data_IF_680591905837
#
_entry.id   IF_680591905837
#
_cell.length_a   1.000
_cell.length_b   1.000
_cell.length_c   1.000
_cell.angle_alpha   90.00
_cell.angle_beta   90.00
_cell.angle_gamma   90.00
#
_symmetry.space_group_name_H-M   'P 1'
#
loop_
_entity.id
_entity.type
_entity.pdbx_description
1 polymer ?
#
# COMPACT_ATOMS: atom_id res chain seq x y z
N UNK A 1 -6.93 -13.04 -3.57
CA UNK A 1 -5.07 -13.56 -3.52
C UNK A 1 -4.22 -12.97 -2.13
N UNK A 2 -5.22 -12.04 -1.63
CA UNK A 2 -4.27 -12.04 -0.08
C UNK A 2 -4.34 -13.16 0.66
N UNK A 3 -5.33 -14.12 0.76
CA UNK A 3 -4.73 -15.46 1.44
C UNK A 3 -4.44 -16.74 0.28
N UNK A 4 -4.30 -16.58 -0.50
CA UNK A 4 -3.71 -17.70 -1.84
C UNK A 4 -2.56 -18.62 -0.71
N UNK A 5 -1.64 -18.40 -0.75
CA UNK A 5 -0.90 -18.91 -0.20
C UNK A 5 -1.57 -20.30 0.88
N UNK A 6 -2.25 -19.36 1.79
CA UNK A 6 -2.71 -19.77 3.39
C UNK A 6 -3.94 -20.92 2.60
N UNK A 7 -4.85 -20.33 1.47
CA UNK A 7 -5.79 -21.34 1.43
C UNK A 7 -5.04 -22.66 0.61
N UNK A 8 -4.23 -22.53 -0.28
CA UNK A 8 -3.14 -23.37 -0.85
C UNK A 8 -2.57 -24.37 0.26
N UNK A 9 -1.55 -23.91 1.07
CA UNK A 9 -1.42 -24.69 2.14
C UNK A 9 -2.20 -25.38 2.93
N UNK A 10 -3.21 -25.28 3.45
CA UNK A 10 -4.34 -25.99 4.02
C UNK A 10 -4.84 -26.65 3.01
N UNK A 11 -5.77 -26.35 2.04
CA UNK A 11 -5.77 -27.69 0.82
C UNK A 11 -4.79 -28.79 0.73
N UNK A 12 -3.45 -28.52 0.79
CA UNK A 12 -2.94 -29.43 0.14
C UNK A 12 -1.69 -29.86 1.23
N UNK A 13 -1.89 -29.94 2.83
CA UNK A 13 -1.68 -30.36 3.75
C UNK A 13 0.15 -29.85 4.07
N UNK A 14 0.32 -28.67 3.45
CA UNK A 14 1.91 -28.15 3.56
C UNK A 14 1.83 -27.69 4.54
N UNK A 15 3.16 -28.21 5.49
CA UNK A 15 3.46 -28.16 6.76
C UNK A 15 4.00 -26.33 6.69
N UNK A 16 3.78 -25.29 7.01
CA UNK A 16 4.37 -23.85 6.63
C UNK A 16 3.90 -22.87 7.87
N UNK A 17 4.75 -22.06 8.29
CA UNK A 17 4.07 -21.03 9.18
C UNK A 17 3.83 -19.64 8.48
N UNK A 18 2.60 -19.64 8.12
CA UNK A 18 2.23 -18.54 7.32
C UNK A 18 1.25 -17.58 8.07
N UNK A 19 2.35 -16.49 8.47
CA UNK A 19 1.47 -15.13 8.88
C UNK A 19 1.17 -14.09 7.74
N UNK A 20 -0.14 -13.77 7.74
CA UNK A 20 -0.54 -12.73 6.80
C UNK A 20 0.10 -11.57 7.21
N UNK A 21 0.57 -10.75 6.50
CA UNK A 21 0.92 -9.26 6.79
C UNK A 21 0.84 -8.17 5.74
N UNK A 22 -0.77 -7.50 6.22
CA UNK A 22 -1.41 -6.56 5.06
C UNK A 22 -1.01 -5.42 5.60
N UNK A 23 0.12 -5.37 5.01
CA UNK A 23 1.36 -3.84 5.01
C UNK A 23 0.93 -2.90 4.09
N UNK A 24 0.45 -2.39 3.70
CA UNK A 24 -0.12 -0.91 2.53
C UNK A 24 1.43 -0.84 2.40
N UNK A 25 2.35 -0.27 3.33
CA UNK A 25 3.55 0.58 3.34
C UNK A 25 5.10 -0.18 3.14
N UNK A 26 4.44 -1.65 2.90
CA UNK A 26 5.81 -2.66 2.04
C UNK A 26 5.99 -2.72 1.00
N UNK A 27 6.57 -1.22 0.61
CA UNK A 27 6.47 -0.85 -0.82
C UNK A 27 7.89 -1.08 -1.61
N UNK A 28 9.05 -1.45 -0.27
CA UNK A 28 10.38 -1.77 -0.96
C UNK A 28 10.69 -3.30 -0.80
N UNK A 29 10.07 -3.68 -2.30
CA UNK A 29 10.31 -5.01 -2.82
C UNK A 29 9.71 -5.33 -4.20
N UNK A 30 10.28 -6.62 -5.24
CA UNK A 30 9.70 -6.61 -6.59
C UNK A 30 8.12 -6.63 -6.70
N UNK A 31 7.11 -6.93 -5.49
CA UNK A 31 6.06 -6.50 -5.91
C UNK A 31 5.15 -5.21 -6.23
N UNK A 32 5.73 -4.28 -5.53
CA UNK A 32 5.24 -2.82 -5.18
C UNK A 32 5.38 -2.37 -6.72
N UNK A 33 6.03 -2.37 -8.06
CA UNK A 33 5.41 -1.98 -9.06
C UNK A 33 4.44 -2.94 -9.36
N UNK A 34 3.96 -3.79 -9.39
CA UNK A 34 2.84 -4.46 -9.68
C UNK A 34 1.06 -3.99 -9.41
N UNK A 35 1.81 -3.66 -8.04
CA UNK A 35 0.78 -2.41 -7.07
C UNK A 35 0.68 -1.37 -7.92
N UNK A 36 2.01 -0.88 -8.64
CA UNK A 36 1.84 0.87 -8.99
C UNK A 36 0.98 1.21 -10.46
N UNK A 37 0.57 -0.24 -10.87
CA UNK A 37 -0.22 -0.92 -12.01
C UNK A 37 -1.44 -1.48 -11.72
N UNK A 38 -2.13 -1.30 -10.75
CA UNK A 38 -3.02 -2.01 -9.87
C UNK A 38 -3.32 -3.52 -10.38
N UNK A 39 -1.79 -4.06 -10.47
CA UNK A 39 -2.18 -5.68 -10.80
C UNK A 39 -2.11 -5.97 -8.92
N UNK A 40 -3.04 -6.64 -8.62
CA UNK A 40 -2.43 -7.51 -7.47
C UNK A 40 -1.40 -8.48 -7.23
N UNK A 41 -0.20 -8.09 -6.30
CA UNK A 41 0.49 -9.17 -6.15
C UNK A 41 0.57 -9.44 -4.44
N UNK A 42 1.27 -10.74 -4.46
CA UNK A 42 1.63 -10.69 -3.13
C UNK A 42 3.04 -11.14 -2.84
N UNK A 43 3.89 -11.45 -2.16
CA UNK A 43 5.37 -11.83 -2.15
C UNK A 43 4.86 -12.73 -0.49
N UNK A 44 6.03 -13.82 -1.30
CA UNK A 44 6.49 -14.70 0.24
C UNK A 44 8.11 -14.02 0.78
N UNK A 45 8.22 -13.81 1.77
CA UNK A 45 9.55 -13.59 2.28
C UNK A 45 9.64 -14.64 3.71
N UNK A 46 10.74 -14.95 3.82
CA UNK A 46 11.21 -15.40 4.76
C UNK A 46 11.24 -14.07 5.96
N UNK A 47 11.36 -14.33 7.31
CA UNK A 47 11.28 -13.13 8.62
C UNK A 47 12.00 -14.06 9.78
N UNK A 48 12.68 -13.26 10.22
CA UNK A 48 13.38 -14.29 11.32
C UNK A 48 12.85 -13.52 12.82
N UNK A 49 12.14 -12.44 12.61
CA UNK A 49 11.36 -11.59 13.86
C UNK A 49 10.07 -11.22 13.34
N UNK A 50 8.78 -11.36 14.09
CA UNK A 50 7.74 -11.17 14.10
C UNK A 50 7.03 -9.98 14.50
N UNK A 51 7.89 -9.43 15.28
CA UNK A 51 7.68 -8.34 16.65
C UNK A 51 8.73 -7.15 15.98
N UNK A 52 10.04 -7.43 15.71
CA UNK A 52 10.39 -6.16 15.24
C UNK A 52 10.56 -5.68 13.93
N UNK A 53 9.80 -4.47 13.34
CA UNK A 53 9.15 -4.19 12.46
C UNK A 53 10.67 -3.69 11.73
N UNK A 54 12.00 -3.69 12.34
CA UNK A 54 13.26 -3.05 11.25
C UNK A 54 14.16 -4.53 11.27
N UNK A 55 13.77 -5.63 11.89
CA UNK A 55 14.28 -6.89 12.03
C UNK A 55 14.47 -7.47 10.21
N UNK A 56 15.80 -7.94 9.76
CA UNK A 56 16.00 -8.43 8.53
C UNK A 56 16.10 -9.55 8.95
N UNK A 57 16.28 -10.88 8.21
CA UNK A 57 16.46 -12.19 8.40
C UNK A 57 18.16 -12.02 8.66
N UNK A 58 18.55 -13.31 9.74
CA UNK A 58 19.64 -12.82 10.69
C UNK A 58 21.00 -12.69 9.65
N UNK A 59 21.01 -13.40 8.13
CA UNK A 59 22.01 -13.12 7.56
C UNK A 59 22.13 -12.06 6.12
N UNK A 60 20.68 -11.49 6.16
CA UNK A 60 20.80 -10.33 4.63
C UNK A 60 21.29 -9.49 4.77
N UNK A 61 21.87 -8.95 3.85
CA UNK A 61 22.71 -7.97 4.13
C UNK A 61 23.99 -8.43 4.68
N UNK A 62 24.68 -9.13 4.92
CA UNK A 62 25.80 -9.56 5.41
C UNK A 62 26.64 -10.50 4.51
N UNK A 63 27.90 -10.75 5.32
CA UNK A 63 28.80 -11.79 4.74
C UNK A 63 28.72 -13.08 4.95
N UNK A 64 27.83 -13.78 5.74
CA UNK A 64 26.85 -14.73 6.15
C UNK A 64 25.94 -15.48 5.26
N UNK A 65 25.40 -14.57 4.47
CA UNK A 65 24.52 -14.90 3.18
C UNK A 65 25.16 -15.32 2.03
N UNK A 66 25.67 -16.77 2.52
CA UNK A 66 26.31 -17.66 1.82
C UNK A 66 25.55 -19.08 1.73
N UNK A 67 26.53 -19.94 0.20
CA UNK A 67 25.71 -20.91 0.36
C UNK A 67 25.56 -21.95 1.48
N UNK A 68 26.41 -21.67 2.73
CA UNK A 68 26.11 -22.33 3.43
C UNK A 68 24.89 -22.16 4.10
N UNK A 69 24.09 -21.23 4.20
CA UNK A 69 22.96 -20.82 4.60
C UNK A 69 21.54 -21.46 4.17
N UNK A 70 21.80 -21.77 2.76
CA UNK A 70 20.59 -22.10 1.86
C UNK A 70 20.52 -23.86 2.12
N UNK A 71 19.46 -23.77 2.55
CA UNK A 71 18.50 -25.27 3.05
C UNK A 71 17.78 -25.55 1.17
N UNK A 72 18.18 -27.06 0.93
CA UNK A 72 17.25 -27.82 0.10
C UNK A 72 15.92 -27.93 0.62
N UNK A 73 15.61 -28.16 1.98
CA UNK A 73 14.23 -28.43 2.67
C UNK A 73 13.16 -27.00 2.47
N UNK A 74 14.01 -25.86 2.80
CA UNK A 74 13.49 -24.95 2.78
C UNK A 74 12.98 -24.18 0.97
N UNK A 75 13.94 -24.71 0.16
CA UNK A 75 13.81 -24.22 -1.09
C UNK A 75 12.45 -25.25 -1.66
N UNK A 76 12.66 -26.69 -1.35
CA UNK A 76 11.47 -27.46 -1.87
C UNK A 76 9.96 -27.09 -0.99
N UNK A 77 9.84 -26.74 -0.04
CA UNK A 77 8.75 -25.81 0.57
C UNK A 77 8.03 -24.72 0.04
N UNK A 78 9.15 -23.84 -0.01
CA UNK A 78 8.65 -22.74 -0.67
C UNK A 78 8.46 -22.91 -2.87
N UNK A 79 9.14 -23.94 -3.37
CA UNK A 79 8.82 -24.13 -4.97
C UNK A 79 7.01 -25.13 -4.39
N UNK A 80 7.30 -25.78 -3.66
CA UNK A 80 5.54 -26.57 -3.59
C UNK A 80 4.43 -25.67 -3.54
N UNK A 81 4.66 -24.86 -2.29
CA UNK A 81 3.74 -23.55 -2.33
C UNK A 81 3.55 -22.86 -3.05
N UNK A 82 4.95 -22.35 -3.77
CA UNK A 82 4.44 -21.28 -4.71
C UNK A 82 3.73 -22.13 -6.45
N UNK A 83 4.13 -22.89 -6.81
CA UNK A 83 3.76 -23.96 -7.46
C UNK A 83 2.14 -24.13 -7.74
N UNK A 84 1.98 -24.96 -6.14
CA UNK A 84 0.71 -25.22 -6.39
C UNK A 84 -0.35 -24.31 -6.26
N UNK A 85 -0.12 -22.41 -5.74
CA UNK A 85 -0.71 -21.82 -5.47
C UNK A 85 -0.48 -21.45 -6.72
N UNK A 86 0.35 -20.83 -7.59
CA UNK A 86 0.30 -20.53 -9.19
C UNK A 86 -0.85 -21.47 -10.06
N UNK A 87 -0.67 -22.76 -9.53
CA UNK A 87 -1.54 -24.09 -10.35
C UNK A 87 -2.86 -23.57 -10.35
N UNK A 88 -3.40 -23.21 -8.81
CA UNK A 88 -4.89 -23.15 -8.40
C UNK A 88 -5.23 -21.82 -8.85
N UNK A 89 -4.35 -20.62 -8.97
CA UNK A 89 -4.63 -19.11 -9.09
C UNK A 89 -5.11 -19.21 -11.09
N UNK A 90 -4.41 -20.26 -11.47
CA UNK A 90 -4.49 -20.37 -13.24
C UNK A 90 -5.78 -21.58 -13.80
N UNK A 91 -6.48 -21.60 -12.33
CA UNK A 91 -8.04 -22.35 -12.76
C UNK A 91 -8.29 -23.45 -13.65
N UNK A 92 -7.11 -24.80 -13.73
CA UNK A 92 -7.39 -25.78 -14.15
C UNK A 92 -8.48 -26.37 -13.82
N UNK A 93 -9.46 -26.66 -13.16
CA UNK A 93 -10.47 -26.73 -12.75
C UNK A 93 -11.85 -26.54 -13.80
N UNK A 94 -11.72 -25.11 -14.15
CA UNK A 94 -12.81 -24.05 -15.16
C UNK A 94 -13.63 -23.43 -14.83
N UNK A 95 -13.19 -22.69 -13.03
CA UNK A 95 -13.64 -22.50 -12.55
C UNK A 95 -12.63 -20.79 -12.32
N UNK A 96 -13.70 -20.03 -13.24
CA UNK A 96 -12.62 -18.43 -13.13
C UNK A 96 -12.27 -17.66 -11.34
N UNK A 97 -11.41 -17.84 -11.34
CA UNK A 97 -10.93 -17.30 -10.03
C UNK A 97 -10.94 -15.73 -10.51
N UNK A 98 -11.89 -15.40 -10.72
CA UNK A 98 -12.24 -13.81 -11.24
C UNK A 98 -11.54 -12.96 -10.10
N UNK A 99 -10.70 -12.11 -9.82
CA UNK A 99 -10.47 -11.03 -9.00
C UNK A 99 -11.32 -9.79 -9.11
N UNK A 100 -12.51 -9.60 -9.84
CA UNK A 100 -13.18 -8.78 -9.79
C UNK A 100 -12.90 -7.95 -8.29
N UNK A 101 -12.66 -6.80 -8.13
CA UNK A 101 -12.69 -5.64 -6.64
C UNK A 101 -13.94 -6.39 -6.24
N UNK A 102 -14.10 -7.20 -5.35
CA UNK A 102 -15.30 -6.76 -4.64
C UNK A 102 -16.22 -5.28 -4.95
N UNK A 103 -17.55 -5.40 -5.06
CA UNK A 103 -18.11 -4.43 -5.02
C UNK A 103 -18.08 -3.60 -3.94
N UNK A 104 -17.16 -3.99 -2.85
CA UNK A 104 -17.58 -3.32 -1.49
C UNK A 104 -15.94 -3.21 -1.25
N UNK A 105 -14.51 -3.87 -2.25
CA UNK A 105 -13.67 -3.48 -2.10
C UNK A 105 -13.18 -1.53 -2.02
N UNK A 106 -12.54 -1.21 -1.03
CA UNK A 106 -11.81 -0.24 -1.10
C UNK A 106 -11.66 0.47 -2.37
N UNK A 107 -12.10 1.81 -2.79
CA UNK A 107 -11.48 2.42 -4.11
C UNK A 107 -10.21 3.22 -3.78
N UNK A 108 -10.11 3.76 -2.58
CA UNK A 108 -8.12 3.92 -2.46
C UNK A 108 -7.60 3.12 -0.81
N UNK A 109 -6.39 3.21 -1.51
CA UNK A 109 -5.35 2.74 -0.75
C UNK A 109 -4.44 3.11 -0.18
N UNK A 110 -3.52 2.89 0.58
CA UNK A 110 -2.26 2.98 0.85
C UNK A 110 -1.64 4.50 0.88
N UNK A 111 -2.74 5.67 1.21
CA UNK A 111 -2.77 7.01 1.48
C UNK A 111 -0.82 7.15 2.30
N UNK A 112 -0.09 7.38 1.46
CA UNK A 112 1.00 8.15 2.12
C UNK A 112 1.48 9.53 2.25
N UNK A 113 1.43 10.41 3.32
CA UNK A 113 1.57 11.73 2.91
C UNK A 113 3.52 11.83 2.60
N UNK A 114 3.95 12.68 1.87
CA UNK A 114 5.49 12.88 2.16
C UNK A 114 5.45 14.32 1.36
N UNK A 115 6.98 14.90 2.05
CA UNK A 115 7.62 14.74 3.10
C UNK A 115 6.97 14.69 4.54
N UNK A 116 6.67 13.77 5.68
CA UNK A 116 6.61 14.11 6.72
C UNK A 116 7.18 13.86 7.85
N UNK A 117 7.88 15.01 8.40
CA UNK A 117 7.54 16.03 8.20
C UNK A 117 7.54 16.94 6.95
N UNK A 118 6.74 17.90 6.63
CA UNK A 118 7.35 18.82 5.38
C UNK A 118 7.78 20.40 5.95
N UNK A 119 9.01 20.56 5.60
CA UNK A 119 9.46 21.77 5.85
C UNK A 119 9.16 23.24 4.33
N UNK A 120 8.47 23.54 4.57
CA UNK A 120 8.38 24.55 3.83
C UNK A 120 9.14 26.15 3.52
N UNK A 121 10.30 26.04 4.46
CA UNK A 121 11.12 27.12 4.24
C UNK A 121 12.22 26.49 3.18
N UNK A 122 12.54 24.59 3.16
CA UNK A 122 13.44 24.53 2.43
C UNK A 122 12.63 24.33 0.68
N UNK A 123 11.30 24.85 0.58
CA UNK A 123 10.82 25.14 -0.72
C UNK A 123 10.42 23.38 -0.89
N UNK A 124 10.44 22.40 0.11
CA UNK A 124 9.33 21.30 -0.36
C UNK A 124 7.96 21.82 -0.20
N UNK A 125 7.43 20.91 -0.62
CA UNK A 125 5.69 20.33 -0.75
C UNK A 125 5.07 19.21 -0.05
N UNK A 126 3.93 19.26 0.43
CA UNK A 126 3.52 18.30 0.29
C UNK A 126 2.61 17.35 -0.81
N UNK A 127 2.92 16.07 -0.63
CA UNK A 127 2.72 14.77 -1.87
C UNK A 127 2.07 14.04 -1.69
N UNK A 128 0.67 13.32 -2.10
CA UNK A 128 0.30 12.32 -1.66
C UNK A 128 0.57 11.26 -2.81
N UNK A 129 1.22 9.97 -2.27
CA UNK A 129 0.81 8.90 -3.11
C UNK A 129 -0.29 7.75 -2.84
N UNK A 130 -1.18 7.47 -3.45
CA UNK A 130 -2.23 6.55 -2.68
C UNK A 130 -2.45 5.67 -3.94
N UNK A 131 -3.23 4.47 -3.73
CA UNK A 131 -3.54 3.87 -5.10
C UNK A 131 -5.35 3.36 -5.27
N UNK A 132 -5.79 3.18 -6.51
CA UNK A 132 -6.94 3.54 -6.92
C UNK A 132 -7.38 2.42 -7.43
N UNK A 133 -8.42 1.68 -6.73
CA UNK A 133 -8.82 0.45 -7.57
C UNK A 133 -9.49 0.10 -8.60
N UNK A 134 -10.12 1.18 -9.01
CA UNK A 134 -10.98 1.35 -9.77
C UNK A 134 -10.75 3.22 -10.35
N UNK A 135 -11.34 3.63 -11.97
CA UNK A 135 -11.06 5.00 -12.29
C UNK A 135 -12.57 5.62 -11.26
N UNK A 136 -11.67 6.93 -10.42
CA UNK A 136 -12.69 7.49 -9.22
C UNK A 136 -12.30 8.87 -9.52
N UNK A 137 -13.28 10.39 -9.25
CA UNK A 137 -12.97 11.55 -8.98
C UNK A 137 -12.33 11.36 -7.59
N UNK A 138 -11.50 12.14 -7.09
CA UNK A 138 -10.71 12.30 -6.03
C UNK A 138 -10.66 13.51 -5.83
N UNK A 139 -10.94 14.11 -4.81
CA UNK A 139 -11.04 15.50 -3.59
C UNK A 139 -10.18 15.50 -2.38
N UNK A 140 -9.47 16.28 -2.45
CA UNK A 140 -8.62 16.36 -0.87
C UNK A 140 -8.92 17.64 -0.47
N UNK A 141 -8.93 16.97 1.26
CA UNK A 141 -9.63 18.24 2.11
C UNK A 141 -8.24 18.20 3.21
N UNK A 142 -7.98 19.67 3.50
CA UNK A 142 -7.16 19.71 4.57
C UNK A 142 -7.95 20.27 6.07
N UNK A 143 -7.34 19.59 6.74
CA UNK A 143 -7.74 20.51 8.57
C UNK A 143 -7.10 20.49 9.46
N UNK A 144 -7.01 21.70 10.50
CA UNK A 144 -6.60 22.10 11.18
C UNK A 144 -6.12 20.78 12.55
N UNK A 145 -5.24 20.97 13.40
CA UNK A 145 -5.87 20.26 14.83
C UNK A 145 -7.16 20.65 15.10
N UNK A 146 -7.75 21.49 15.37
CA UNK A 146 -8.81 21.77 15.47
C UNK A 146 -10.35 21.56 14.86
N UNK A 147 -9.94 20.95 14.24
CA UNK A 147 -10.89 20.22 12.69
C UNK A 147 -11.55 21.62 12.42
N UNK A 148 -10.48 22.84 12.06
CA UNK A 148 -11.29 24.03 11.48
C UNK A 148 -10.39 23.60 10.00
N UNK A 149 -11.50 23.93 8.77
CA UNK A 149 -11.41 23.93 7.18
C UNK A 149 -10.30 25.15 6.82
N UNK A 150 -9.02 23.87 6.37
CA UNK A 150 -8.10 24.62 5.84
C UNK A 150 -7.91 25.19 4.40
N UNK A 151 -8.03 24.00 3.62
CA UNK A 151 -7.87 23.72 1.59
C UNK A 151 -8.74 22.68 1.53
N UNK A 152 -9.21 22.78 0.31
CA UNK A 152 -9.82 21.81 -0.26
C UNK A 152 -9.55 21.83 -1.80
N UNK A 153 -9.00 20.89 -2.20
CA UNK A 153 -8.49 20.80 -3.89
C UNK A 153 -9.88 20.79 -4.47
N UNK A 154 -9.83 21.53 -5.66
CA UNK A 154 -11.00 21.15 -7.07
C UNK A 154 -10.88 19.71 -7.49
N UNK A 155 -12.15 18.80 -7.60
CA UNK A 155 -12.05 17.45 -7.94
C UNK A 155 -10.84 16.81 -9.36
N UNK A 156 -10.33 16.08 -9.11
CA UNK A 156 -9.40 15.79 -9.92
C UNK A 156 -9.33 14.14 -10.20
N UNK A 157 -9.41 13.86 -11.78
CA UNK A 157 -9.56 12.44 -12.25
C UNK A 157 -8.74 11.17 -11.64
N UNK A 158 -8.61 10.45 -10.91
CA UNK A 158 -7.82 9.81 -10.22
C UNK A 158 -7.90 8.55 -11.66
N UNK A 159 -6.46 7.71 -11.94
CA UNK A 159 -6.44 6.60 -12.40
C UNK A 159 -5.74 5.14 -11.65
N UNK A 160 -6.69 4.02 -12.49
CA UNK A 160 -6.21 3.06 -11.71
C UNK A 160 -4.77 2.99 -11.49
N UNK A 161 -4.34 2.03 -10.26
CA UNK A 161 -2.77 2.13 -9.42
C UNK A 161 -2.42 3.34 -8.88
N UNK A 162 -1.36 3.53 -9.13
CA UNK A 162 -0.65 4.74 -8.49
C UNK A 162 -1.15 6.18 -8.74
N UNK A 163 -1.49 6.81 -8.05
CA UNK A 163 -1.84 8.42 -7.99
C UNK A 163 -0.99 9.28 -7.13
N UNK A 164 0.28 10.47 -7.84
CA UNK A 164 1.13 10.98 -6.79
C UNK A 164 1.16 12.28 -7.48
N UNK A 165 0.45 13.02 -8.77
CA UNK A 165 0.69 14.39 -8.79
C UNK A 165 0.11 15.32 -8.15
N UNK A 166 -0.90 15.28 -7.02
CA UNK A 166 -1.02 15.72 -5.85
C UNK A 166 0.26 16.60 -5.29
N UNK A 167 0.02 17.82 -5.10
CA UNK A 167 1.00 19.31 -4.31
C UNK A 167 0.08 19.58 -3.39
N UNK A 168 0.32 19.88 -2.12
CA UNK A 168 0.13 21.23 -1.55
C UNK A 168 1.18 22.02 -1.16
N UNK A 169 1.09 23.08 -1.19
CA UNK A 169 1.99 24.15 -0.85
C UNK A 169 1.98 24.81 0.87
N UNK A 170 1.24 24.03 1.51
CA UNK A 170 1.08 25.10 2.71
C UNK A 170 -0.04 26.07 2.48
N UNK A 171 -0.63 26.69 1.81
CA UNK A 171 -1.90 27.71 1.62
C UNK A 171 -2.65 27.25 2.32
N UNK A 172 -3.95 28.20 2.57
CA UNK A 172 -5.32 27.92 2.46
C UNK A 172 -6.29 28.25 1.23
N UNK A 173 -7.33 28.27 1.77
CA UNK A 173 -8.43 28.83 0.79
C UNK A 173 -7.69 30.08 -0.12
N UNK A 174 -7.77 31.44 0.84
CA UNK A 174 -7.50 32.44 0.36
C UNK A 174 -5.90 33.03 0.00
N UNK A 175 -5.21 31.66 -0.10
CA UNK A 175 -3.89 31.55 -0.67
C UNK A 175 -2.61 31.93 0.40
N UNK A 176 -2.76 32.21 1.41
CA UNK A 176 -2.56 32.55 2.74
C UNK A 176 -1.80 31.56 3.34
N UNK A 177 -0.22 31.51 3.84
CA UNK A 177 0.18 30.41 4.46
C UNK A 177 0.05 30.25 5.76
N UNK A 178 -0.35 28.55 6.22
CA UNK A 178 -0.86 28.45 7.00
C UNK A 178 0.41 27.89 8.18
N UNK A 179 -0.17 27.91 9.20
CA UNK A 179 1.37 28.21 10.66
C UNK A 179 1.78 26.81 10.63
N UNK A 180 3.14 26.72 11.31
CA UNK A 180 3.59 24.91 11.66
C UNK A 180 2.21 24.65 12.57
N UNK A 181 2.40 23.16 12.39
CA UNK A 181 1.67 22.34 13.04
C UNK A 181 1.60 20.89 12.75
N UNK A 182 0.39 20.45 13.15
CA UNK A 182 -0.20 18.90 12.40
C UNK A 182 -1.35 19.12 12.03
N UNK A 183 -1.74 19.04 10.59
CA UNK A 183 -2.75 19.17 10.40
C UNK A 183 -3.87 17.66 9.79
N UNK A 184 -5.16 17.72 9.36
CA UNK A 184 -5.67 16.26 8.77
C UNK A 184 -5.59 16.65 7.29
N UNK A 185 -5.23 15.66 6.51
CA UNK A 185 -5.00 15.36 5.33
C UNK A 185 -6.01 14.43 5.11
N UNK A 186 -7.57 14.41 4.38
CA UNK A 186 -8.74 14.00 4.10
C UNK A 186 -8.66 13.40 2.11
N UNK A 187 -8.73 12.53 1.87
CA UNK A 187 -9.10 12.26 1.00
C UNK A 187 -9.87 11.49 0.41
N UNK A 188 -10.85 11.94 -0.48
CA UNK A 188 -12.47 11.62 -0.97
C UNK A 188 -11.90 10.57 -2.64
N UNK A 189 -11.88 9.41 -2.51
CA UNK A 189 -12.17 9.05 -3.77
C UNK A 189 -13.99 8.58 -4.14
N UNK A 190 -14.51 9.28 -5.22
CA UNK A 190 -15.71 8.62 -5.27
C UNK A 190 -15.73 7.93 -7.26
N UNK A 191 -16.24 6.63 -6.94
CA UNK A 191 -16.35 6.02 -8.29
C UNK A 191 -17.47 6.40 -9.40
N UNK A 192 -17.36 5.79 -10.53
CA UNK A 192 -18.68 6.36 -11.67
C UNK A 192 -20.46 6.02 -11.00
N UNK A 193 -20.29 4.99 -9.75
CA UNK A 193 -21.38 4.73 -9.58
C UNK A 193 -21.83 5.02 -8.18
N UNK A 194 -20.68 6.60 -8.10
CA UNK A 194 -21.26 7.29 -6.82
C UNK A 194 -20.95 6.58 -5.23
N UNK A 195 -20.51 5.32 -5.17
CA UNK A 195 -19.52 5.02 -4.19
C UNK A 195 -18.38 5.88 -4.04
N UNK A 196 -18.19 5.98 -2.66
CA UNK A 196 -17.41 7.56 -2.17
C UNK A 196 -16.56 6.61 -0.68
N UNK A 197 -15.29 6.52 -1.14
CA UNK A 197 -14.39 6.18 0.24
C UNK A 197 -13.46 7.55 0.46
N UNK A 198 -13.57 7.57 2.04
CA UNK A 198 -12.43 8.73 2.54
C UNK A 198 -11.27 7.78 3.55
N UNK A 199 -10.12 8.05 2.77
CA UNK A 199 -8.93 7.87 3.66
C UNK A 199 -8.31 9.52 5.04
N UNK A 200 -8.19 9.63 5.69
CA UNK A 200 -6.91 9.98 6.42
C UNK A 200 -5.92 10.12 7.00
N UNK A 201 -5.20 11.05 6.79
CA UNK A 201 -3.82 11.18 7.31
C UNK A 201 -3.22 11.95 7.61
N UNK A 202 -1.91 12.39 8.32
CA UNK A 202 -1.25 13.29 9.38
C UNK A 202 -0.36 14.26 8.37
N UNK A 203 -0.73 15.14 8.39
CA UNK A 203 0.81 16.25 8.00
C UNK A 203 1.07 17.06 8.91
N UNK A 204 2.73 16.65 9.28
CA UNK A 204 3.47 17.43 10.44
C UNK A 204 3.86 18.68 9.22
N UNK A 205 3.86 20.46 9.41
CA UNK A 205 4.19 21.21 8.58
C UNK A 205 5.17 22.06 9.91
N UNK A 206 6.30 22.68 8.77
CA UNK A 206 7.21 23.47 9.99
C UNK A 206 7.54 24.40 8.70
N UNK A 207 7.22 25.62 9.03
CA UNK A 207 7.74 26.71 8.74
C UNK A 207 8.84 27.34 9.25
#
# INVERSE_FOLDING_TARGET
>A
MVKAFQTVAERYDIEVDLRLKNDPSFIFSDHSPFWEIAIPAILVSEESSLTNPTESIEYIHSEFDGLNVITVPLGELVLKLTVATIAELAGPSGEDFIFEPEPNSPIIQNLIVYPNPVNLQKSQFVVLDFYLTRPAEVQVTIYSSSAEHVFTSQPFSGKIGRNNDFDWRGKNMNGARVASGVYTCSVTATDKDNNSHVVDSKIVLIQ
#
